data_IF_466561293765
#
_entry.id   IF_466561293765
#
_cell.length_a   1.000
_cell.length_b   1.000
_cell.length_c   1.000
_cell.angle_alpha   90.00
_cell.angle_beta   90.00
_cell.angle_gamma   90.00
#
_symmetry.space_group_name_H-M   'P 1'
#
loop_
_entity.id
_entity.type
_entity.pdbx_description
1 polymer ?
#
# COMPACT_ATOMS: atom_id res chain seq x y z
N UNK A 1 -16.05 -40.43 38.55
CA UNK A 1 -17.07 -39.41 37.14
C UNK A 1 -17.90 -40.58 36.70
N UNK A 2 -19.32 -39.87 36.75
CA UNK A 2 -20.33 -41.10 36.39
C UNK A 2 -20.34 -40.54 34.44
N UNK A 3 -21.01 -41.68 34.13
CA UNK A 3 -21.57 -42.38 32.51
C UNK A 3 -21.37 -40.69 31.95
N UNK A 4 -22.73 -39.87 32.53
CA UNK A 4 -23.01 -38.54 32.05
C UNK A 4 -22.08 -38.09 31.57
N UNK A 5 -21.16 -37.80 33.03
CA UNK A 5 -19.34 -36.88 32.82
C UNK A 5 -18.28 -36.88 31.55
N UNK A 6 -18.40 -38.39 31.50
CA UNK A 6 -17.30 -39.02 30.28
C UNK A 6 -18.38 -39.05 29.38
N UNK A 7 -19.58 -39.28 28.74
CA UNK A 7 -20.13 -38.65 27.84
C UNK A 7 -19.59 -37.30 27.18
N UNK A 8 -20.07 -36.66 28.06
CA UNK A 8 -20.32 -34.76 27.95
C UNK A 8 -18.65 -34.57 27.66
N UNK A 9 -17.90 -35.07 28.54
CA UNK A 9 -16.63 -34.88 28.27
C UNK A 9 -16.17 -35.28 26.40
N UNK A 10 -16.34 -36.70 26.08
CA UNK A 10 -15.92 -37.19 24.91
C UNK A 10 -16.56 -36.09 24.11
N UNK A 11 -18.10 -35.90 24.05
CA UNK A 11 -18.52 -34.70 23.00
C UNK A 11 -18.00 -33.77 22.83
N UNK A 12 -17.33 -32.84 24.00
CA UNK A 12 -16.69 -31.76 23.91
C UNK A 12 -15.57 -32.51 23.38
N UNK A 13 -15.12 -32.86 23.43
CA UNK A 13 -13.25 -33.20 22.73
C UNK A 13 -13.83 -33.52 20.97
N UNK A 14 -14.81 -34.40 21.36
CA UNK A 14 -15.16 -34.34 19.30
C UNK A 14 -15.36 -33.06 19.01
N UNK A 15 -16.41 -32.04 19.25
CA UNK A 15 -16.34 -31.20 18.84
C UNK A 15 -15.19 -30.04 18.81
N UNK A 16 -14.48 -30.05 19.93
CA UNK A 16 -13.49 -29.47 19.50
C UNK A 16 -12.29 -29.90 18.75
N UNK A 17 -11.77 -30.97 18.70
CA UNK A 17 -11.31 -32.04 17.06
C UNK A 17 -11.74 -31.34 15.55
N UNK A 18 -13.03 -31.56 15.85
CA UNK A 18 -13.67 -31.37 14.57
C UNK A 18 -13.17 -30.04 14.49
N UNK A 19 -13.61 -28.71 14.94
CA UNK A 19 -13.16 -27.38 14.91
C UNK A 19 -11.72 -27.27 14.55
N UNK A 20 -11.24 -27.88 15.31
CA UNK A 20 -10.01 -27.68 14.49
C UNK A 20 -9.72 -28.29 13.50
N UNK A 21 -9.99 -29.07 13.12
CA UNK A 21 -9.93 -29.81 11.44
C UNK A 21 -10.67 -28.85 10.35
N UNK A 22 -11.52 -28.28 10.91
CA UNK A 22 -12.35 -27.41 10.07
C UNK A 22 -11.63 -26.19 10.10
N UNK A 23 -11.04 -25.47 10.95
CA UNK A 23 -9.98 -24.38 11.16
C UNK A 23 -9.03 -24.89 10.04
N UNK A 24 -8.25 -26.17 9.97
CA UNK A 24 -6.92 -26.25 9.52
C UNK A 24 -7.57 -26.78 8.03
N UNK A 25 -8.53 -27.22 7.52
CA UNK A 25 -9.11 -26.98 6.48
C UNK A 25 -9.40 -26.07 5.58
N UNK A 26 -9.87 -24.94 6.57
CA UNK A 26 -9.76 -23.14 5.87
C UNK A 26 -8.54 -22.54 5.34
N UNK A 27 -7.83 -23.07 6.17
CA UNK A 27 -5.94 -22.41 6.31
C UNK A 27 -5.44 -23.13 4.97
N UNK A 28 -5.85 -24.20 4.50
CA UNK A 28 -5.13 -25.09 3.62
C UNK A 28 -5.48 -24.44 2.26
N UNK A 29 -7.10 -24.16 2.08
CA UNK A 29 -7.76 -24.13 0.97
C UNK A 29 -7.63 -22.37 0.38
N UNK A 30 -6.78 -21.80 1.27
CA UNK A 30 -6.32 -20.05 0.44
C UNK A 30 -4.63 -20.40 0.14
N UNK A 31 -5.12 -20.21 -1.20
CA UNK A 31 -3.68 -20.38 -2.21
C UNK A 31 -3.57 -18.96 -2.81
N UNK A 32 -2.05 -19.31 -3.08
CA UNK A 32 -1.59 -17.77 -3.67
C UNK A 32 -1.73 -18.04 -5.33
N UNK A 33 -2.16 -16.91 -6.41
CA UNK A 33 -2.38 -16.97 -7.13
C UNK A 33 -1.04 -17.00 -8.63
N UNK A 34 -1.37 -18.05 -9.59
CA UNK A 34 -0.47 -18.20 -10.48
C UNK A 34 -0.85 -16.61 -11.52
N UNK A 35 0.52 -16.20 -11.92
CA UNK A 35 0.55 -15.64 -13.02
C UNK A 35 -0.01 -15.76 -14.69
N UNK A 36 -0.72 -15.08 -14.89
CA UNK A 36 -1.48 -15.47 -16.34
C UNK A 36 0.46 -15.42 -17.58
N UNK A 37 1.08 -14.30 -17.34
CA UNK A 37 2.70 -13.81 -17.98
C UNK A 37 3.32 -14.93 -17.49
N UNK A 38 3.43 -16.21 -17.12
CA UNK A 38 4.14 -17.14 -16.86
C UNK A 38 4.70 -17.40 -15.49
N UNK A 39 5.38 -18.42 -15.48
CA UNK A 39 5.94 -18.93 -14.55
C UNK A 39 7.29 -18.31 -13.47
N UNK A 40 7.78 -17.15 -13.98
CA UNK A 40 8.85 -16.37 -13.91
C UNK A 40 8.58 -14.99 -13.87
N UNK A 41 7.09 -14.97 -13.57
CA UNK A 41 6.84 -13.51 -13.75
C UNK A 41 6.80 -12.83 -12.47
N UNK A 42 7.39 -11.77 -12.25
CA UNK A 42 7.59 -11.13 -10.75
C UNK A 42 6.84 -9.70 -10.58
N UNK A 43 5.96 -9.38 -11.50
CA UNK A 43 5.23 -8.04 -12.08
C UNK A 43 3.72 -8.33 -11.95
N UNK A 44 3.29 -9.31 -11.74
CA UNK A 44 1.75 -9.66 -11.74
C UNK A 44 0.93 -8.65 -12.38
N UNK A 45 -0.33 -7.48 -12.16
CA UNK A 45 -0.59 -6.81 -12.94
C UNK A 45 0.02 -5.73 -13.69
N UNK A 46 1.17 -5.41 -12.72
CA UNK A 46 1.89 -3.95 -13.80
C UNK A 46 2.05 -4.38 -15.17
N UNK A 47 2.57 -6.01 -15.46
CA UNK A 47 2.95 -6.43 -16.96
C UNK A 47 1.47 -5.54 -17.92
N UNK A 48 0.30 -4.99 -17.56
CA UNK A 48 -0.79 -4.16 -18.55
C UNK A 48 -0.24 -2.79 -18.79
N UNK A 49 1.50 -2.06 -18.00
CA UNK A 49 1.80 -1.23 -18.66
C UNK A 49 2.55 -1.28 -19.89
N UNK A 50 2.16 -0.80 -20.74
CA UNK A 50 3.01 -1.48 -22.24
C UNK A 50 3.47 0.38 -22.62
N UNK A 51 3.90 0.60 -23.69
CA UNK A 51 4.52 1.77 -24.56
C UNK A 51 2.90 2.19 -24.98
N UNK A 52 2.09 1.83 -25.76
CA UNK A 52 0.68 2.09 -26.28
C UNK A 52 -0.18 2.72 -25.04
N UNK A 53 -0.55 2.04 -23.81
CA UNK A 53 -0.84 2.65 -22.85
C UNK A 53 -0.29 3.88 -22.11
N UNK A 54 1.16 3.69 -22.13
CA UNK A 54 1.18 5.20 -21.37
C UNK A 54 1.17 6.09 -22.40
N UNK A 55 1.58 6.12 -23.78
CA UNK A 55 1.27 7.48 -24.76
C UNK A 55 0.10 7.40 -24.62
N UNK A 56 -0.72 6.70 -24.65
CA UNK A 56 -2.68 7.03 -24.65
C UNK A 56 -2.93 8.15 -23.27
N UNK A 57 -2.29 7.51 -22.26
CA UNK A 57 -2.52 8.16 -21.16
C UNK A 57 -2.33 9.28 -20.96
N UNK A 58 -0.60 9.76 -21.58
CA UNK A 58 0.15 11.09 -21.55
C UNK A 58 -0.49 11.76 -22.38
N UNK A 59 -0.99 11.26 -23.98
CA UNK A 59 -2.13 12.78 -24.62
C UNK A 59 -3.02 13.12 -23.97
N UNK A 60 -3.50 12.54 -23.44
CA UNK A 60 -4.64 13.15 -22.64
C UNK A 60 -4.60 14.32 -21.30
N UNK A 61 -3.44 14.21 -21.19
CA UNK A 61 -2.53 14.91 -19.36
C UNK A 61 -2.86 16.08 -19.75
N UNK A 62 -2.98 17.35 -18.84
CA UNK A 62 -3.24 18.62 -19.31
C UNK A 62 -1.93 18.89 -18.07
N UNK A 63 -0.73 19.26 -18.30
CA UNK A 63 0.44 19.69 -17.73
C UNK A 63 0.40 20.81 -17.06
N UNK A 64 -0.64 21.75 -17.54
CA UNK A 64 -1.00 23.05 -16.94
C UNK A 64 -1.19 23.12 -15.23
N UNK A 65 -1.17 21.76 -14.37
CA UNK A 65 -1.58 21.35 -12.91
C UNK A 65 -0.80 20.00 -13.17
N UNK A 66 -0.07 19.99 -11.74
CA UNK A 66 0.41 18.76 -11.17
C UNK A 66 -0.12 19.05 -9.64
N UNK A 67 -0.48 17.49 -9.47
CA UNK A 67 -0.75 16.54 -8.16
C UNK A 67 0.13 16.36 -7.59
N UNK A 68 0.64 16.75 -6.51
CA UNK A 68 1.81 15.78 -5.57
C UNK A 68 0.48 15.20 -4.68
N UNK A 69 0.64 13.51 -4.69
CA UNK A 69 0.26 12.46 -4.20
C UNK A 69 0.63 12.02 -3.01
N UNK A 70 2.05 12.68 -2.25
CA UNK A 70 2.73 12.26 -1.55
C UNK A 70 2.12 13.17 -0.17
N UNK A 71 3.09 12.24 1.11
CA UNK A 71 3.06 12.84 2.49
C UNK A 71 4.19 13.29 2.86
N UNK A 72 4.37 14.69 3.50
CA UNK A 72 5.86 14.52 3.76
C UNK A 72 5.74 13.08 5.26
N UNK A 73 7.63 13.55 5.07
CA UNK A 73 8.60 12.58 6.08
C UNK A 73 8.94 13.47 6.73
N UNK A 74 8.31 12.96 8.60
CA UNK A 74 8.96 13.80 9.92
C UNK A 74 9.47 12.62 10.80
N UNK A 75 9.52 13.43 11.67
CA UNK A 75 9.53 12.05 13.21
C UNK A 75 8.74 12.44 13.66
N UNK A 76 8.29 11.20 14.33
CA UNK A 76 6.49 11.13 14.68
C UNK A 76 5.55 10.88 13.87
N UNK A 77 5.91 10.94 12.57
CA UNK A 77 4.68 10.51 11.34
C UNK A 77 3.91 8.94 11.76
N UNK A 78 2.69 8.84 11.18
CA UNK A 78 2.55 7.69 11.38
C UNK A 78 2.70 6.30 11.20
N UNK A 79 3.11 5.19 12.00
CA UNK A 79 4.07 3.87 11.65
C UNK A 79 3.33 3.14 12.05
N UNK A 80 3.84 1.99 11.86
CA UNK A 80 3.35 0.01 12.72
C UNK A 80 4.11 -0.15 13.86
N UNK A 81 4.60 1.35 14.83
CA UNK A 81 5.05 0.85 16.02
C UNK A 81 5.11 -0.29 16.69
N UNK A 82 3.73 -0.13 17.21
CA UNK A 82 2.83 -1.11 17.68
C UNK A 82 2.97 -2.72 17.45
N UNK A 83 3.22 -2.50 15.92
CA UNK A 83 4.02 -3.87 15.10
C UNK A 83 5.60 -4.71 15.68
N UNK A 84 6.16 -3.18 16.15
CA UNK A 84 7.45 -3.07 16.77
C UNK A 84 8.11 -2.41 15.19
N UNK A 85 7.79 -2.34 14.29
CA UNK A 85 8.64 -1.43 13.21
C UNK A 85 9.28 -0.28 13.60
N UNK A 86 10.48 0.25 12.66
CA UNK A 86 11.46 1.44 13.28
C UNK A 86 10.33 2.52 12.84
N UNK A 87 10.45 3.61 13.87
CA UNK A 87 9.87 4.97 13.14
C UNK A 87 11.05 5.40 12.14
N UNK A 88 10.26 6.45 11.42
CA UNK A 88 11.25 7.76 10.63
C UNK A 88 12.02 8.48 11.46
N UNK A 89 13.08 7.72 11.20
CA UNK A 89 14.87 9.04 12.11
C UNK A 89 14.96 9.90 10.79
N UNK A 90 15.63 11.12 11.31
CA UNK A 90 16.23 12.10 11.05
C UNK A 90 17.56 12.53 11.84
N UNK A 91 18.67 12.97 10.89
CA UNK A 91 19.76 13.41 11.69
C UNK A 91 20.64 14.16 10.90
N UNK A 92 21.27 14.95 11.12
CA UNK A 92 22.41 15.87 10.70
C UNK A 92 23.93 15.06 10.95
N UNK A 93 24.24 14.60 9.74
CA UNK A 93 25.14 14.20 9.98
C UNK A 93 27.02 14.94 9.56
N UNK A 94 26.63 16.29 9.33
CA UNK A 94 27.15 17.90 8.92
C UNK A 94 26.52 18.76 9.42
N UNK A 95 26.89 19.77 9.97
CA UNK A 95 26.83 21.29 10.01
C UNK A 95 28.00 21.84 9.41
N UNK A 96 27.44 23.22 9.27
CA UNK A 96 28.77 24.28 8.80
C UNK A 96 29.36 24.74 9.95
N UNK A 97 28.60 24.88 11.17
CA UNK A 97 29.71 24.68 12.12
C UNK A 97 30.62 23.99 13.15
N UNK A 98 29.58 22.54 12.71
CA UNK A 98 30.40 21.39 12.78
C UNK A 98 31.81 21.06 11.80
N UNK A 99 31.25 21.64 10.86
CA UNK A 99 32.89 21.54 9.84
C UNK A 99 33.78 22.31 10.20
N UNK A 100 33.45 23.44 10.74
CA UNK A 100 34.80 24.55 11.34
C UNK A 100 35.07 23.99 12.75
N UNK A 101 34.45 22.84 13.87
CA UNK A 101 34.74 22.81 14.40
C UNK A 101 35.83 21.82 14.69
N UNK A 102 35.00 20.30 14.03
CA UNK A 102 35.34 19.07 13.96
C UNK A 102 36.39 18.54 12.87
N UNK A 103 36.62 19.90 11.71
CA UNK A 103 37.58 19.62 10.42
C UNK A 103 37.76 18.14 10.41
N UNK A 104 36.65 17.06 9.82
CA UNK A 104 36.84 16.32 9.82
C UNK A 104 37.54 15.14 8.20
N UNK A 105 37.57 16.89 7.40
CA UNK A 105 38.00 16.82 5.90
C UNK A 105 38.85 17.52 6.10
N UNK A 106 39.71 18.02 6.90
CA UNK A 106 41.07 18.10 7.46
C UNK A 106 41.23 19.66 6.29
N UNK A 107 40.63 20.07 5.80
CA UNK A 107 40.71 21.46 5.37
C UNK A 107 41.05 22.59 5.90
N UNK A 108 41.30 22.38 7.17
CA UNK A 108 41.04 24.00 8.03
C UNK A 108 40.21 25.16 8.24
N UNK A 109 40.42 25.95 9.02
CA UNK A 109 39.23 26.83 9.95
C UNK A 109 38.89 27.24 8.64
N UNK A 110 39.65 28.28 8.20
CA UNK A 110 39.45 29.20 7.14
C UNK A 110 38.83 28.58 5.77
N UNK A 111 39.25 27.18 5.16
CA UNK A 111 38.33 26.52 4.38
C UNK A 111 36.93 26.77 4.58
N UNK A 112 36.87 25.94 6.07
CA UNK A 112 35.62 25.23 6.72
C UNK A 112 34.84 26.80 7.44
N UNK A 113 35.40 27.21 7.28
CA UNK A 113 34.64 29.06 7.25
C UNK A 113 33.89 29.49 6.35
N UNK A 114 34.63 29.35 4.75
CA UNK A 114 34.04 30.02 3.84
C UNK A 114 32.86 29.01 3.18
N UNK A 115 33.30 27.70 2.97
CA UNK A 115 32.45 26.89 2.63
C UNK A 115 31.05 26.08 3.42
N UNK A 116 30.26 26.43 3.68
CA UNK A 116 29.15 26.08 3.69
C UNK A 116 28.10 24.59 3.44
N UNK A 117 28.66 23.56 4.53
CA UNK A 117 28.13 22.43 3.87
C UNK A 117 26.78 21.73 5.01
N UNK A 118 26.16 21.01 4.57
CA UNK A 118 25.20 20.44 5.32
C UNK A 118 25.43 18.81 4.46
N UNK A 119 24.92 17.90 5.59
CA UNK A 119 24.58 16.35 5.52
C UNK A 119 23.62 15.84 6.06
N UNK A 120 22.68 15.16 5.97
CA UNK A 120 21.82 14.43 6.78
C UNK A 120 21.92 12.52 6.48
N UNK A 121 21.00 11.80 6.98
CA UNK A 121 20.81 10.40 7.22
C UNK A 121 19.55 10.71 7.73
N UNK A 122 18.75 9.48 7.59
CA UNK A 122 17.59 8.63 7.76
C UNK A 122 17.72 7.48 7.92
N UNK A 123 16.42 6.82 8.83
CA UNK A 123 16.11 5.52 9.19
C UNK A 123 14.95 5.42 9.43
N UNK A 124 14.22 4.42 8.19
CA UNK A 124 13.01 4.03 8.28
C UNK A 124 12.91 2.79 7.88
N UNK A 125 11.77 2.91 8.13
CA UNK A 125 10.71 1.13 7.66
C UNK A 125 9.99 1.52 6.20
N UNK A 126 10.48 0.58 5.08
CA UNK A 126 10.42 0.89 4.19
C UNK A 126 8.72 0.89 3.84
N UNK A 127 7.53 0.60 4.83
CA UNK A 127 5.91 1.23 4.94
C UNK A 127 6.00 2.85 5.30
N UNK A 128 7.12 3.43 5.31
CA UNK A 128 6.54 4.68 5.87
C UNK A 128 6.18 5.72 4.82
N UNK A 129 5.52 6.59 5.49
CA UNK A 129 4.98 7.56 4.72
C UNK A 129 4.31 6.97 3.22
N UNK A 130 4.66 7.71 1.58
CA UNK A 130 3.47 7.00 0.78
C UNK A 130 4.56 6.02 0.35
N UNK A 131 3.90 4.35 -0.15
CA UNK A 131 4.82 3.49 -0.16
C UNK A 131 4.33 2.95 -1.44
N UNK A 132 4.62 2.41 -1.92
CA UNK A 132 4.09 1.24 -3.02
C UNK A 132 4.52 -0.33 -2.16
N UNK A 133 3.49 -1.30 -1.92
CA UNK A 133 3.66 -2.78 -1.40
C UNK A 133 3.75 -3.02 -2.92
N UNK A 134 5.20 -4.26 -2.47
CA UNK A 134 5.47 -4.90 -3.59
C UNK A 134 4.72 -6.67 -3.25
N UNK A 135 4.92 -7.37 -4.59
CA UNK A 135 3.85 -8.99 -4.32
C UNK A 135 4.56 -9.41 -3.53
N UNK A 136 5.80 -9.49 -3.04
CA UNK A 136 6.40 -9.87 -1.55
C UNK A 136 6.16 -10.09 -0.42
N UNK A 137 4.99 -8.41 -0.18
CA UNK A 137 4.86 -7.87 1.38
C UNK A 137 4.25 -9.01 1.78
N UNK A 138 3.22 -9.52 1.15
CA UNK A 138 2.23 -10.49 2.04
C UNK A 138 2.20 -12.07 1.02
N UNK A 139 2.20 -12.99 1.95
CA UNK A 139 1.82 -14.36 1.20
C UNK A 139 1.02 -15.09 2.29
N UNK A 140 1.19 -16.09 1.65
CA UNK A 140 -0.36 -17.36 2.20
C UNK A 140 0.97 -18.98 1.87
N UNK A 141 0.92 -19.48 3.05
CA UNK A 141 1.63 -20.79 3.57
C UNK A 141 2.76 -20.62 3.41
N UNK A 142 3.65 -19.83 3.50
CA UNK A 142 4.88 -19.72 3.01
C UNK A 142 5.46 -19.39 1.67
N UNK A 143 4.41 -18.88 0.60
CA UNK A 143 4.27 -18.29 -0.78
C UNK A 143 4.14 -17.46 -0.84
N UNK A 144 4.47 -16.80 -1.50
CA UNK A 144 4.12 -15.33 -2.32
C UNK A 144 3.29 -15.59 -3.54
N UNK A 145 2.89 -14.53 -3.97
CA UNK A 145 2.77 -14.20 -5.35
C UNK A 145 3.15 -15.19 -6.87
N UNK A 146 2.47 -16.01 -7.63
CA UNK A 146 3.07 -16.51 -8.39
C UNK A 146 4.00 -18.13 -7.98
N UNK A 147 4.02 -18.74 -6.96
CA UNK A 147 4.35 -19.51 -6.25
C UNK A 147 5.66 -19.35 -5.51
N UNK A 148 6.25 -18.51 -5.31
CA UNK A 148 7.84 -18.08 -5.51
C UNK A 148 7.10 -18.75 -3.50
N UNK A 149 8.48 -19.32 -3.27
CA UNK A 149 8.60 -20.13 -1.51
C UNK A 149 9.90 -18.79 -1.04
N UNK A 150 9.43 -18.69 -0.09
CA UNK A 150 10.06 -18.20 1.33
C UNK A 150 11.42 -19.30 1.25
N UNK A 151 11.21 -20.41 1.19
CA UNK A 151 12.09 -21.37 1.70
C UNK A 151 13.49 -21.13 0.61
N UNK A 152 12.96 -20.92 -0.28
CA UNK A 152 13.94 -21.15 -1.68
C UNK A 152 14.48 -19.41 -1.75
N UNK A 153 13.54 -18.34 -1.85
CA UNK A 153 13.62 -17.13 -2.36
C UNK A 153 14.05 -16.02 -1.22
N UNK A 154 13.69 -16.16 -0.03
CA UNK A 154 13.61 -15.55 0.98
C UNK A 154 15.17 -15.85 2.35
N UNK A 155 16.26 -15.03 1.75
CA UNK A 155 17.28 -15.25 2.76
C UNK A 155 17.62 -13.83 3.15
N UNK A 156 19.12 -13.54 3.96
CA UNK A 156 19.69 -12.50 4.91
C UNK A 156 19.78 -11.40 4.22
N UNK A 157 19.66 -11.28 2.92
CA UNK A 157 19.69 -10.04 1.80
C UNK A 157 18.44 -9.49 2.14
N UNK A 158 17.28 -10.10 1.77
CA UNK A 158 15.57 -9.93 1.40
C UNK A 158 15.04 -11.13 0.51
N UNK A 159 14.29 -10.88 -0.21
CA UNK A 159 13.84 -11.43 -1.23
C UNK A 159 14.32 -11.15 -2.18
N UNK A 160 14.68 -12.31 -3.46
CA UNK A 160 14.89 -12.69 -4.50
C UNK A 160 14.13 -12.59 -5.68
N UNK A 161 12.81 -12.33 -5.38
CA UNK A 161 11.85 -12.20 -6.08
C UNK A 161 10.86 -11.52 -5.73
N UNK A 162 10.09 -10.57 -7.22
CA UNK A 162 9.08 -9.38 -6.46
C UNK A 162 9.36 -8.64 -5.61
N UNK A 163 10.83 -8.22 -5.50
CA UNK A 163 11.17 -7.30 -4.61
C UNK A 163 10.35 -5.67 -5.33
N UNK A 164 10.91 -5.01 -4.33
CA UNK A 164 10.11 -3.20 -4.64
C UNK A 164 11.10 -2.68 -5.92
N UNK A 165 12.43 -3.61 -6.09
CA UNK A 165 13.03 -3.15 -7.35
C UNK A 165 12.78 -3.38 -8.74
N UNK A 166 11.35 -4.57 -8.54
CA UNK A 166 11.14 -4.80 -9.83
C UNK A 166 10.10 -4.24 -10.43
N UNK A 167 9.84 -2.98 -9.67
CA UNK A 167 8.57 -2.27 -9.51
C UNK A 167 8.97 -1.25 -11.20
N UNK A 168 8.57 -1.52 -12.00
CA UNK A 168 8.43 -0.57 -13.23
C UNK A 168 8.24 0.94 -13.09
N UNK A 169 8.55 2.15 -13.85
CA UNK A 169 7.96 3.17 -13.86
C UNK A 169 6.64 3.15 -14.14
N UNK A 170 5.68 3.84 -13.41
CA UNK A 170 4.38 3.46 -13.64
C UNK A 170 3.66 4.74 -13.98
N UNK A 171 3.11 4.73 -15.80
CA UNK A 171 2.55 5.69 -15.91
C UNK A 171 0.89 5.38 -16.34
N UNK A 172 -0.11 5.51 -15.86
CA UNK A 172 -1.52 4.91 -16.17
C UNK A 172 -2.51 5.85 -16.20
N UNK A 173 -3.69 5.37 -16.23
CA UNK A 173 -4.72 6.06 -15.77
C UNK A 173 -5.00 5.96 -14.33
N UNK A 174 -5.54 7.29 -13.66
CA UNK A 174 -5.92 7.51 -12.57
C UNK A 174 -6.94 7.87 -12.32
N UNK A 175 -8.13 6.64 -11.43
CA UNK A 175 -9.25 7.03 -11.21
C UNK A 175 -9.10 7.01 -9.05
N UNK A 176 -9.87 8.24 -9.03
CA UNK A 176 -10.23 8.46 -7.82
C UNK A 176 -11.52 8.41 -7.62
N UNK A 177 -11.61 7.39 -6.25
CA UNK A 177 -12.87 7.38 -6.26
C UNK A 177 -12.87 7.39 -4.29
N UNK A 178 -13.75 8.38 -4.28
CA UNK A 178 -13.39 9.56 -3.18
C UNK A 178 -15.18 9.23 -2.29
N UNK A 179 -14.76 8.47 -1.69
CA UNK A 179 -16.20 7.60 -0.68
C UNK A 179 -16.79 8.58 0.39
N UNK A 180 -16.07 9.09 0.91
CA UNK A 180 -16.92 10.18 1.83
C UNK A 180 -17.82 11.24 1.11
N UNK A 181 -17.05 11.86 -0.05
CA UNK A 181 -17.85 12.76 -0.58
C UNK A 181 -18.77 12.22 -1.40
N UNK A 182 -19.07 10.93 -2.24
CA UNK A 182 -20.11 10.65 -2.43
C UNK A 182 -21.46 9.82 -1.61
N UNK A 183 -20.53 10.04 -0.17
CA UNK A 183 -21.50 9.69 0.93
C UNK A 183 -22.04 10.84 1.41
N UNK A 184 -22.15 12.07 0.36
CA UNK A 184 -21.84 13.23 1.49
C UNK A 184 -21.38 13.58 3.04
N UNK A 185 -20.42 13.19 3.04
CA UNK A 185 -19.47 12.65 4.13
C UNK A 185 -18.34 13.84 3.55
N UNK A 186 -17.26 14.49 4.69
CA UNK A 186 -16.20 15.19 5.19
C UNK A 186 -15.13 13.80 5.05
N UNK A 187 -15.52 12.77 6.27
CA UNK A 187 -14.43 11.67 6.48
C UNK A 187 -15.24 10.27 6.41
N UNK A 188 -14.83 9.30 6.15
CA UNK A 188 -15.15 7.76 6.51
C UNK A 188 -15.37 8.06 8.07
N UNK A 189 -16.71 7.26 8.60
CA UNK A 189 -16.50 6.95 10.22
C UNK A 189 -15.88 6.41 10.63
N UNK A 190 -14.74 5.88 11.75
CA UNK A 190 -14.33 5.40 12.81
C UNK A 190 -14.33 3.70 12.24
N UNK A 191 -13.66 2.73 11.51
CA UNK A 191 -13.67 1.38 12.08
C UNK A 191 -14.48 1.01 10.63
N UNK A 192 -14.96 2.07 9.57
CA UNK A 192 -15.88 1.79 8.72
C UNK A 192 -15.24 1.21 7.34
N UNK A 193 -16.07 -0.14 7.10
CA UNK A 193 -15.59 -0.74 6.09
C UNK A 193 -16.20 -0.61 4.60
N UNK A 194 -15.37 -0.51 3.56
CA UNK A 194 -15.34 0.02 2.40
C UNK A 194 -16.34 -0.99 1.70
N UNK A 195 -17.27 -0.86 1.34
CA UNK A 195 -18.01 -2.22 -0.05
C UNK A 195 -18.04 -1.69 -1.32
N UNK A 196 -18.26 -3.16 -2.07
CA UNK A 196 -18.39 -2.70 -3.20
C UNK A 196 -19.59 -1.89 -3.81
N UNK A 197 -20.34 -1.75 -2.89
CA UNK A 197 -21.40 -0.48 -3.14
C UNK A 197 -21.01 0.64 -2.79
N UNK A 198 -20.36 1.12 -2.24
CA UNK A 198 -19.38 2.33 -1.66
C UNK A 198 -18.78 2.55 -2.98
N UNK A 199 -17.71 1.97 -3.96
CA UNK A 199 -17.37 1.81 -4.74
C UNK A 199 -17.92 2.22 -6.11
N UNK A 200 -19.17 1.51 -6.09
CA UNK A 200 -20.14 2.03 -7.53
C UNK A 200 -20.69 3.03 -7.02
N UNK A 201 -20.74 3.61 -5.85
CA UNK A 201 -21.68 4.97 -5.42
C UNK A 201 -20.70 5.78 -6.25
N UNK A 202 -19.42 6.00 -5.72
CA UNK A 202 -18.38 6.43 -6.32
C UNK A 202 -17.85 7.05 -7.22
N UNK A 203 -18.38 5.53 -8.36
CA UNK A 203 -17.93 5.49 -9.89
C UNK A 203 -19.24 6.12 -10.58
N UNK A 204 -20.30 6.26 -9.92
CA UNK A 204 -21.35 6.70 -9.87
C UNK A 204 -21.47 8.38 -9.71
N UNK A 205 -21.16 9.00 -9.04
CA UNK A 205 -21.13 10.14 -8.53
C UNK A 205 -19.83 11.00 -9.11
N UNK A 206 -19.11 10.09 -9.68
CA UNK A 206 -17.91 11.05 -10.51
C UNK A 206 -18.33 10.72 -12.04
N UNK A 207 -19.26 10.05 -12.46
CA UNK A 207 -19.49 9.54 -14.06
C UNK A 207 -18.39 8.72 -14.37
N UNK A 208 -17.63 7.92 -14.04
CA UNK A 208 -16.59 7.11 -14.25
C UNK A 208 -17.21 5.44 -14.24
N UNK A 209 -15.95 5.02 -15.37
CA UNK A 209 -15.75 3.39 -15.02
C UNK A 209 -15.09 3.05 -14.83
N UNK A 210 -14.50 2.02 -14.57
CA UNK A 210 -12.77 1.10 -14.11
C UNK A 210 -13.01 0.57 -15.29
N UNK A 211 -11.40 1.12 -16.14
CA UNK A 211 -10.78 -0.13 -16.64
C UNK A 211 -9.99 -0.94 -16.38
N UNK A 212 -9.23 -1.80 -17.35
CA UNK A 212 -7.98 -2.33 -17.34
C UNK A 212 -7.07 -1.85 -17.49
N UNK A 213 -5.92 -2.15 -16.30
CA UNK A 213 -4.92 -1.24 -15.94
C UNK A 213 -4.69 -0.42 -15.48
N UNK A 214 -6.19 0.04 -14.80
CA UNK A 214 -6.15 1.68 -13.64
C UNK A 214 -5.47 1.24 -12.69
N UNK A 215 -4.83 2.81 -12.05
CA UNK A 215 -4.45 2.85 -11.11
C UNK A 215 -5.62 3.40 -9.91
N UNK A 216 -6.72 2.94 -9.07
CA UNK A 216 -7.46 3.16 -8.23
C UNK A 216 -7.12 3.32 -7.00
N UNK A 217 -7.01 4.99 -6.98
CA UNK A 217 -7.06 5.51 -5.41
C UNK A 217 -8.57 5.94 -4.72
N UNK A 218 -8.22 5.14 -2.98
CA UNK A 218 -9.36 5.43 -2.65
C UNK A 218 -9.03 6.55 -1.52
N UNK A 219 -10.20 7.45 -1.63
CA UNK A 219 -10.10 8.11 -0.72
C UNK A 219 -11.26 8.43 0.79
N UNK A 220 -10.62 7.96 1.96
CA UNK A 220 -11.52 7.47 3.03
C UNK A 220 -11.75 9.18 3.84
N UNK A 221 -10.89 10.06 3.52
CA UNK A 221 -10.42 11.60 4.43
C UNK A 221 -10.02 11.40 5.43
N UNK A 222 -9.24 10.42 5.82
CA UNK A 222 -8.28 10.33 7.21
C UNK A 222 -6.70 11.12 7.13
N UNK A 223 -6.72 11.31 6.19
CA UNK A 223 -5.31 12.22 5.82
C UNK A 223 -5.69 13.76 6.39
N UNK A 224 -6.55 14.04 6.64
CA UNK A 224 -6.60 15.28 7.89
C UNK A 224 -6.19 14.79 8.98
N UNK A 225 -5.89 13.90 9.56
CA UNK A 225 -5.33 13.69 10.87
C UNK A 225 -3.79 13.69 10.90
N UNK A 226 -3.71 12.84 9.67
CA UNK A 226 -1.94 12.53 9.59
C UNK A 226 -0.95 12.98 10.24
N UNK A 227 -1.42 14.59 10.47
CA UNK A 227 0.28 15.00 11.81
C UNK A 227 -0.20 14.53 13.03
N UNK A 228 -1.05 13.99 13.37
CA UNK A 228 -0.94 12.97 14.48
C UNK A 228 -1.26 11.57 14.82
N UNK A 229 -0.45 11.33 14.76
CA UNK A 229 0.06 9.57 14.37
C UNK A 229 -0.76 8.80 15.12
N UNK A 230 -1.23 9.49 16.55
CA UNK A 230 -2.11 8.08 17.23
C UNK A 230 -3.61 8.42 16.88
N UNK A 231 -3.87 9.66 16.57
CA UNK A 231 -5.09 9.90 15.86
C UNK A 231 -5.41 8.80 14.94
N UNK A 232 -4.68 9.56 13.73
CA UNK A 232 -4.57 8.64 12.15
C UNK A 232 -4.53 7.50 12.25
N UNK A 233 -3.93 6.69 13.22
CA UNK A 233 -3.71 5.35 13.65
C UNK A 233 -4.76 4.65 13.94
N UNK A 234 -5.64 5.34 14.61
CA UNK A 234 -6.69 4.71 15.60
C UNK A 234 -7.76 4.28 14.62
N UNK A 235 -8.63 3.12 14.86
CA UNK A 235 -9.59 3.13 14.71
C UNK A 235 -9.71 3.57 12.97
N UNK A 236 -8.92 3.25 11.94
CA UNK A 236 -8.98 3.83 10.58
C UNK A 236 -10.24 3.21 10.01
N UNK A 237 -10.79 3.90 8.71
CA UNK A 237 -11.33 3.36 7.94
C UNK A 237 -10.61 2.45 6.60
N UNK A 238 -11.34 1.66 6.35
CA UNK A 238 -10.20 1.16 4.95
C UNK A 238 -11.70 -0.28 4.12
N UNK A 239 -10.82 -0.88 3.52
CA UNK A 239 -11.23 -1.90 2.15
C UNK A 239 -11.81 -3.04 3.31
N UNK A 240 -12.94 -3.39 2.37
CA UNK A 240 -13.15 -4.87 2.88
C UNK A 240 -13.32 -5.80 1.79
N UNK A 241 -13.27 -7.54 1.87
CA UNK A 241 -12.76 -8.31 0.76
C UNK A 241 -13.88 -7.72 0.03
N UNK A 242 -15.03 -7.25 -0.29
CA UNK A 242 -15.97 -7.43 -1.04
C UNK A 242 -15.61 -6.52 -2.43
N UNK A 243 -15.02 -5.44 -1.63
CA UNK A 243 -14.62 -3.97 -2.46
C UNK A 243 -13.33 -4.28 -3.20
N UNK A 244 -12.32 -5.06 -2.18
CA UNK A 244 -10.95 -5.42 -2.93
C UNK A 244 -11.25 -6.57 -4.35
N UNK A 245 -12.15 -7.50 -4.19
CA UNK A 245 -12.83 -8.37 -4.97
C UNK A 245 -13.25 -7.79 -6.23
N UNK A 246 -14.70 -6.64 -6.09
CA UNK A 246 -15.00 -5.96 -6.76
C UNK A 246 -13.65 -5.17 -7.81
N UNK A 247 -12.78 -4.44 -7.05
CA UNK A 247 -11.76 -3.78 -7.84
C UNK A 247 -11.13 -5.02 -9.08
N UNK A 248 -10.82 -5.69 -8.18
CA UNK A 248 -9.51 -6.90 -8.98
C UNK A 248 -10.16 -7.35 -10.02
N UNK A 249 -11.74 -7.50 -10.29
CA UNK A 249 -12.38 -8.25 -10.78
C UNK A 249 -12.73 -7.31 -12.25
N UNK A 250 -12.61 -6.39 -11.49
CA UNK A 250 -12.89 -4.60 -12.86
C UNK A 250 -11.28 -4.46 -13.69
N UNK A 251 -10.04 -5.20 -13.38
CA UNK A 251 -9.19 -4.91 -14.14
C UNK A 251 -8.28 -3.88 -13.23
N UNK A 252 -8.73 -3.26 -12.18
CA UNK A 252 -7.32 -2.38 -11.15
C UNK A 252 -5.85 -3.17 -11.10
N UNK A 253 -5.04 -2.07 -11.83
CA UNK A 253 -3.60 -3.01 -11.87
C UNK A 253 -2.90 -2.34 -10.92
N UNK A 254 -3.18 -1.28 -10.48
CA UNK A 254 -2.73 -0.88 -8.61
C UNK A 254 -4.15 -0.32 -8.00
N UNK A 255 -4.01 -0.90 -7.05
CA UNK A 255 -4.87 -0.20 -5.62
C UNK A 255 -4.43 0.80 -4.50
N UNK A 256 -4.70 1.71 -4.38
CA UNK A 256 -4.13 3.10 -3.51
C UNK A 256 -5.15 3.86 -2.39
N UNK A 257 -4.75 3.93 -1.17
CA UNK A 257 -5.48 4.77 -0.53
C UNK A 257 -4.72 5.76 0.44
N UNK A 258 -5.60 6.82 1.56
CA UNK A 258 -5.30 7.85 2.36
C UNK A 258 -4.77 7.34 3.22
N UNK A 259 -4.98 6.10 3.70
CA UNK A 259 -5.03 5.62 5.19
C UNK A 259 -3.53 4.21 4.87
N UNK A 260 -2.84 4.07 6.28
CA UNK A 260 -1.74 2.94 6.45
C UNK A 260 -1.98 1.45 6.59
N UNK A 261 -3.61 0.94 7.38
CA UNK A 261 -4.07 -0.03 7.07
C UNK A 261 -4.77 -0.95 5.82
N UNK A 262 -4.55 0.19 4.81
CA UNK A 262 -5.27 0.01 3.51
C UNK A 262 -6.85 -1.04 3.85
N UNK A 263 -6.80 -1.95 4.59
CA UNK A 263 -7.84 -2.73 4.74
C UNK A 263 -8.41 -2.39 6.02
N UNK A 264 -9.44 -2.50 6.23
CA UNK A 264 -10.56 -2.06 7.29
C UNK A 264 -10.36 -3.11 8.57
N UNK A 265 -9.98 -2.98 9.73
CA UNK A 265 -9.93 -4.01 11.08
C UNK A 265 -11.15 -4.01 11.69
N UNK A 266 -11.52 -4.66 12.42
CA UNK A 266 -10.75 -5.84 12.83
C UNK A 266 -10.96 -7.01 11.09
N UNK A 267 -10.45 -8.00 10.95
CA UNK A 267 -10.42 -8.94 9.58
C UNK A 267 -12.15 -9.40 9.82
N UNK A 268 -12.62 -9.48 8.57
CA UNK A 268 -13.84 -9.98 8.12
C UNK A 268 -13.58 -11.77 7.82
N UNK A 269 -12.44 -12.15 7.68
CA UNK A 269 -11.81 -13.78 7.71
C UNK A 269 -11.30 -14.37 8.74
N UNK A 270 -12.09 -15.36 9.43
CA UNK A 270 -11.25 -15.95 10.28
C UNK A 270 -10.15 -16.75 9.64
N UNK A 271 -9.02 -16.48 10.27
CA UNK A 271 -7.99 -16.61 10.47
C UNK A 271 -6.82 -16.32 9.38
N UNK A 272 -7.29 -15.19 8.81
CA UNK A 272 -6.61 -14.44 8.47
C UNK A 272 -6.95 -12.57 8.52
N UNK A 273 -5.39 -12.46 9.33
CA UNK A 273 -5.87 -11.14 9.89
C UNK A 273 -5.71 -9.69 8.70
N UNK A 274 -4.90 -10.37 7.86
CA UNK A 274 -4.81 -9.08 6.74
C UNK A 274 -5.46 -9.48 5.17
N UNK A 275 -6.98 -10.04 5.22
CA UNK A 275 -7.30 -10.73 4.10
C UNK A 275 -7.92 -9.97 2.69
N UNK A 276 -7.38 -8.48 3.02
CA UNK A 276 -7.22 -7.81 1.37
C UNK A 276 -6.05 -7.66 0.78
N UNK A 277 -4.93 -7.68 1.88
CA UNK A 277 -3.99 -7.52 1.36
C UNK A 277 -3.32 -8.85 0.79
N UNK A 278 -3.26 -10.27 1.37
CA UNK A 278 -3.41 -11.46 0.77
C UNK A 278 -3.84 -11.46 -0.67
N UNK A 279 -5.04 -11.46 -0.44
CA UNK A 279 -6.14 -11.29 -1.30
C UNK A 279 -5.56 -10.09 -2.87
N UNK A 280 -4.94 -9.08 -2.76
CA UNK A 280 -4.61 -8.19 -3.95
C UNK A 280 -3.23 -8.65 -4.24
N UNK A 281 -2.29 -8.69 -3.21
CA UNK A 281 -0.85 -9.04 -3.49
C UNK A 281 -0.68 -10.39 -3.45
N UNK A 282 -0.70 -11.50 -2.68
CA UNK A 282 -0.24 -12.83 -3.21
C UNK A 282 -1.21 -13.67 -3.78
N UNK A 283 -2.38 -13.20 -4.32
CA UNK A 283 -3.60 -13.91 -5.34
C UNK A 283 -4.08 -13.43 -6.46
N UNK A 284 -4.03 -12.15 -6.38
CA UNK A 284 -4.73 -11.36 -7.75
C UNK A 284 -3.14 -10.61 -8.17
N UNK A 285 -2.08 -10.57 -7.86
CA UNK A 285 -0.72 -9.64 -8.31
C UNK A 285 -1.32 -8.25 -8.13
N UNK A 286 -1.81 -7.85 -7.55
CA UNK A 286 -1.92 -6.31 -7.11
C UNK A 286 -1.38 -5.67 -6.49
N UNK A 287 -0.17 -4.69 -6.50
CA UNK A 287 0.54 -3.89 -5.81
C UNK A 287 -0.30 -2.94 -5.12
N UNK A 288 -0.05 -2.48 -3.57
CA UNK A 288 -0.81 -1.53 -3.20
C UNK A 288 -0.34 -0.10 -2.80
N UNK A 289 -0.80 0.99 -2.67
CA UNK A 289 -0.37 2.11 -2.34
C UNK A 289 -0.93 2.82 -1.10
N UNK A 290 0.19 3.20 0.21
CA UNK A 290 -1.07 3.77 1.11
C UNK A 290 -0.79 4.84 1.34
N UNK A 291 -0.79 5.79 2.64
CA UNK A 291 -0.66 7.41 3.15
C UNK A 291 -0.82 8.03 1.58
N UNK A 292 -1.36 7.69 0.87
CA UNK A 292 -1.48 9.45 -0.51
C UNK A 292 -2.63 9.74 -0.46
N UNK A 293 -1.72 11.34 -0.33
CA UNK A 293 -2.59 12.48 -0.10
C UNK A 293 -3.96 12.71 -1.18
N UNK A 294 -4.91 12.66 -1.16
CA UNK A 294 -5.87 12.18 -1.91
C UNK A 294 -6.49 13.96 -1.55
N UNK A 295 -5.91 14.96 -1.08
CA UNK A 295 -7.16 15.89 -0.70
C UNK A 295 -6.85 16.66 -1.17
N UNK A 296 -6.06 17.16 -2.35
CA UNK A 296 -6.20 18.40 -3.58
C UNK A 296 -7.40 17.88 -4.47
N UNK A 297 -6.66 16.25 -4.94
CA UNK A 297 -7.59 15.61 -5.95
C UNK A 297 -9.10 15.71 -5.67
N UNK A 298 -9.50 15.51 -4.34
CA UNK A 298 -10.90 15.48 -4.02
C UNK A 298 -11.63 17.02 -4.17
N UNK A 299 -10.51 17.75 -3.64
CA UNK A 299 -11.62 19.42 -3.21
C UNK A 299 -11.07 19.83 -4.77
N UNK A 300 -10.57 19.67 -5.63
CA UNK A 300 -10.70 20.21 -7.12
C UNK A 300 -11.45 19.41 -8.27
N UNK A 301 -12.66 18.44 -7.31
CA UNK A 301 -12.83 17.61 -8.28
C UNK A 301 -12.00 16.69 -9.30
N UNK A 302 -11.09 16.57 -9.06
CA UNK A 302 -10.25 15.78 -10.33
C UNK A 302 -10.29 14.18 -9.90
N UNK A 303 -11.08 13.91 -10.30
CA UNK A 303 -11.74 12.47 -10.34
C UNK A 303 -10.73 10.96 -11.50
N UNK A 304 -10.31 11.72 -12.79
CA UNK A 304 -9.40 11.24 -13.38
C UNK A 304 -8.87 11.78 -13.71
N UNK A 305 -7.28 10.87 -14.31
CA UNK A 305 -5.94 11.64 -14.46
C UNK A 305 -4.71 10.97 -15.14
N UNK A 306 -3.62 11.18 -15.52
CA UNK A 306 -2.60 10.69 -15.70
C UNK A 306 -1.73 10.43 -14.45
N UNK A 307 -1.99 9.34 -13.81
CA UNK A 307 -0.78 8.96 -12.91
C UNK A 307 0.36 8.48 -13.35
N UNK A 308 1.39 9.35 -13.08
CA UNK A 308 2.67 9.16 -13.18
C UNK A 308 3.51 8.72 -11.71
N UNK A 309 4.51 7.61 -11.66
CA UNK A 309 5.08 7.07 -10.31
C UNK A 309 6.41 6.26 -10.36
N UNK A 310 7.30 6.55 -9.36
CA UNK A 310 8.48 5.79 -9.84
C UNK A 310 8.99 5.69 -8.20
N UNK A 311 8.87 4.25 -7.39
CA UNK A 311 9.51 3.81 -6.52
C UNK A 311 10.54 4.17 -6.40
N UNK A 312 11.58 4.18 -5.03
CA UNK A 312 13.08 3.09 -5.06
C UNK A 312 12.87 2.48 -4.95
N UNK A 313 14.23 1.74 -5.67
CA UNK A 313 14.73 0.83 -5.81
C UNK A 313 15.77 -0.32 -4.68
N UNK A 314 14.71 -0.15 -3.57
CA UNK A 314 15.21 -0.87 -2.60
C UNK A 314 15.26 -2.68 -2.67
N UNK A 315 16.40 -3.30 -3.10
CA UNK A 315 16.82 -4.68 -3.64
C UNK A 315 16.33 -5.48 -2.34
N UNK A 316 14.95 -6.65 -2.77
CA UNK A 316 14.86 -7.95 -1.77
C UNK A 316 13.59 -6.98 -1.14
N UNK A 317 13.56 -5.74 -1.01
CA UNK A 317 12.28 -4.94 -0.13
C UNK A 317 11.04 -5.42 -0.24
N UNK A 318 9.76 -5.57 0.77
CA UNK A 318 8.58 -5.54 0.70
C UNK A 318 8.00 -4.58 0.38
N UNK A 319 8.52 -3.16 0.85
CA UNK A 319 7.66 -1.79 0.03
C UNK A 319 8.95 -1.05 -0.07
N UNK A 320 8.59 -0.03 -0.90
CA UNK A 320 9.38 1.17 -1.26
C UNK A 320 8.78 2.79 -1.07
N UNK A 321 9.43 3.81 -0.96
CA UNK A 321 8.73 5.33 -0.93
C UNK A 321 8.75 5.61 -2.71
N UNK A 322 7.25 5.91 -2.55
CA UNK A 322 6.89 6.36 -3.92
C UNK A 322 6.43 7.38 -3.74
N UNK A 323 6.73 8.79 -4.70
CA UNK A 323 6.00 9.84 -4.74
C UNK A 323 5.26 9.96 -6.16
N UNK A 324 3.90 9.54 -6.17
CA UNK A 324 3.08 9.98 -7.30
C UNK A 324 3.23 11.22 -7.36
N UNK A 325 2.58 11.41 -8.96
CA UNK A 325 2.24 12.66 -9.19
C UNK A 325 0.52 12.19 -10.10
N UNK A 326 0.18 13.50 -9.98
CA UNK A 326 -1.22 13.11 -10.83
C UNK A 326 -1.38 14.80 -12.07
N UNK A 327 -1.88 14.15 -13.55
CA UNK A 327 -1.59 15.32 -14.23
C UNK A 327 -3.42 15.25 -15.02
N UNK A 328 -4.36 16.16 -14.32
CA UNK A 328 -5.75 16.24 -14.40
C UNK A 328 -5.81 16.04 -15.94
N UNK A 329 -6.88 15.24 -16.83
CA UNK A 329 -7.06 14.99 -18.17
C UNK A 329 -7.51 16.45 -18.99
N UNK A 330 -7.22 16.77 -19.93
CA UNK A 330 -7.72 18.15 -20.92
C UNK A 330 -9.68 17.66 -20.96
N UNK A 331 -9.96 19.00 -20.54
CA UNK A 331 -11.30 19.51 -20.44
C UNK A 331 -11.70 18.48 -22.54
N UNK A 332 -12.73 18.16 -22.33
CA UNK A 332 -13.28 17.74 -23.73
C UNK A 332 -13.65 18.72 -24.04
#
# INVERSE_FOLDING_TARGET
MNIIQIVRLVVLVIFFLMSLNLKADIFQKQQVGTSPWGKDDELGRLNLISPESRTAVMAQANFSKAYDLSVDYFVGMPSWQAAGDPQYQFWMTHTPKGSVVDNVLGMGHDVNSHVSYTGSAISMYTHSGTHIDALNHFGINGEIYNHFSADEYLGDKGWKKTGAETIPPIVARGVLLDIPKAKQLDVLPDNYRITAADLKLALKFSNLELQEGDVVMIRTGRMRDFQTAKQYMANSPGLGMEAAAFLANAGAMIVGADNLSFEAFPSEVEGNYVPVHTYLLAQKGIPIIELANLETLSRDATYQFAFVGGSLKFRGADAAPIRPIAFPFKKQ
#
